data_IF_896577815403
#
_entry.id   IF_896577815403
#
_cell.length_a   1.000
_cell.length_b   1.000
_cell.length_c   1.000
_cell.angle_alpha   90.00
_cell.angle_beta   90.00
_cell.angle_gamma   90.00
#
_symmetry.space_group_name_H-M   'P 1'
#
loop_
_entity.id
_entity.type
_entity.pdbx_description
1 polymer ?
#
# COMPACT_ATOMS: atom_id res chain seq x y z
N UNK A 1 4.40 6.84 34.44
CA UNK A 1 5.00 7.60 32.96
C UNK A 1 3.50 8.11 32.56
N UNK A 2 4.43 10.20 31.97
CA UNK A 2 3.31 11.02 31.75
C UNK A 2 2.26 10.53 30.33
N UNK A 3 0.68 10.72 30.25
CA UNK A 3 0.22 10.35 29.00
C UNK A 3 0.83 11.64 27.71
N UNK A 4 1.11 12.71 28.19
CA UNK A 4 1.66 14.00 27.53
C UNK A 4 3.14 13.49 26.36
N UNK A 5 3.82 12.55 27.52
CA UNK A 5 5.11 11.55 26.62
C UNK A 5 5.23 11.02 25.86
N UNK A 6 4.00 10.14 26.10
CA UNK A 6 3.72 8.70 24.99
C UNK A 6 2.62 9.76 23.58
N UNK A 7 1.69 10.98 24.00
CA UNK A 7 1.46 11.22 22.81
C UNK A 7 1.96 12.35 22.36
N UNK A 8 3.14 12.87 22.63
CA UNK A 8 4.41 13.61 22.04
C UNK A 8 5.10 12.55 21.09
N UNK A 9 5.34 11.29 21.48
CA UNK A 9 6.16 10.26 20.67
C UNK A 9 5.82 9.94 19.69
N UNK A 10 4.06 9.66 19.79
CA UNK A 10 3.10 9.58 18.63
C UNK A 10 3.37 10.55 17.74
N UNK A 11 3.12 11.90 17.55
CA UNK A 11 2.98 12.75 17.14
C UNK A 11 4.51 13.20 16.09
N UNK A 12 5.48 13.20 16.86
CA UNK A 12 6.82 12.72 16.48
C UNK A 12 7.04 12.18 15.06
N UNK A 13 6.24 10.50 15.61
CA UNK A 13 6.79 9.63 14.84
C UNK A 13 5.50 9.74 13.13
N UNK A 14 4.56 10.59 13.59
CA UNK A 14 3.92 10.50 12.50
C UNK A 14 4.30 11.77 11.83
N UNK A 15 5.14 12.75 11.98
CA UNK A 15 5.67 13.77 11.68
C UNK A 15 6.67 13.95 11.00
N UNK A 16 7.60 12.48 11.18
CA UNK A 16 8.79 11.84 10.04
C UNK A 16 7.72 11.30 9.20
N UNK A 17 6.73 10.27 9.33
CA UNK A 17 6.19 9.61 8.04
C UNK A 17 5.85 10.67 6.87
N UNK A 18 5.33 11.86 7.59
CA UNK A 18 4.82 13.18 6.78
C UNK A 18 6.20 13.43 5.76
N UNK A 19 7.11 14.03 6.61
CA UNK A 19 7.99 14.66 5.83
C UNK A 19 8.82 13.77 4.66
N UNK A 20 8.67 12.49 5.07
CA UNK A 20 9.06 11.28 4.06
C UNK A 20 7.89 11.46 3.23
N UNK A 21 6.99 11.30 3.39
CA UNK A 21 5.93 11.35 1.63
C UNK A 21 5.90 12.89 1.19
N UNK A 22 6.53 14.03 1.74
CA UNK A 22 6.49 15.13 1.11
C UNK A 22 7.73 14.99 0.39
N UNK A 23 8.71 14.41 0.70
CA UNK A 23 9.96 13.93 -0.07
C UNK A 23 11.23 15.39 0.85
N UNK A 24 10.81 15.76 1.97
CA UNK A 24 11.46 16.41 2.54
C UNK A 24 12.57 15.61 3.78
N UNK A 25 13.30 15.22 3.22
CA UNK A 25 14.00 14.12 4.04
C UNK A 25 15.43 14.50 5.07
N UNK A 26 15.62 15.87 5.10
CA UNK A 26 16.29 16.70 5.61
C UNK A 26 15.83 16.77 7.23
N UNK A 27 14.26 17.28 6.92
CA UNK A 27 13.29 17.18 7.83
C UNK A 27 12.98 16.37 8.63
N UNK A 28 12.80 14.87 8.18
CA UNK A 28 12.11 13.56 8.55
C UNK A 28 13.49 13.18 9.29
N UNK A 29 15.08 13.21 8.90
CA UNK A 29 15.98 12.72 9.60
C UNK A 29 16.29 13.45 10.46
N UNK A 30 16.18 15.14 10.89
CA UNK A 30 16.29 15.81 11.93
C UNK A 30 14.96 15.43 12.95
N UNK A 31 13.97 14.97 12.97
CA UNK A 31 13.14 14.65 13.35
C UNK A 31 13.13 13.28 14.16
N UNK A 32 13.61 12.22 13.30
CA UNK A 32 13.98 10.55 13.52
C UNK A 32 15.38 10.62 14.76
N UNK A 33 16.02 12.07 14.84
CA UNK A 33 17.43 11.86 15.48
C UNK A 33 17.05 12.52 16.53
N UNK A 34 15.89 13.53 16.46
CA UNK A 34 15.08 14.26 18.13
C UNK A 34 14.40 12.91 18.83
N UNK A 35 13.58 11.80 17.76
CA UNK A 35 12.91 11.20 18.49
C UNK A 35 13.71 9.76 19.31
N UNK A 36 14.64 9.73 18.64
CA UNK A 36 15.64 8.26 18.94
C UNK A 36 16.30 9.27 20.31
N UNK A 37 16.54 9.84 20.30
CA UNK A 37 17.27 10.97 21.48
C UNK A 37 16.61 10.61 22.69
N UNK A 38 14.97 11.05 22.36
CA UNK A 38 13.98 11.68 23.36
C UNK A 38 13.30 10.33 24.24
N UNK A 39 13.35 9.00 22.89
CA UNK A 39 12.66 7.75 23.77
C UNK A 39 13.82 6.65 22.99
N UNK A 40 14.68 6.56 23.55
CA UNK A 40 15.68 5.07 22.86
C UNK A 40 15.46 4.39 23.50
N UNK A 41 14.69 3.60 24.30
CA UNK A 41 14.08 2.37 24.81
C UNK A 41 13.03 1.74 23.83
N UNK A 42 12.44 2.93 23.18
CA UNK A 42 11.45 2.56 22.12
C UNK A 42 11.45 1.55 20.81
N UNK A 43 12.49 0.53 20.39
CA UNK A 43 13.14 -0.01 19.54
C UNK A 43 12.19 -0.21 18.30
N UNK A 44 10.86 -1.11 18.87
CA UNK A 44 10.04 -0.96 17.38
C UNK A 44 9.73 0.21 16.81
N UNK A 45 9.44 1.25 17.26
CA UNK A 45 9.00 2.40 16.65
C UNK A 45 10.26 3.00 15.90
N UNK A 46 11.65 2.83 16.20
CA UNK A 46 12.47 3.60 15.56
C UNK A 46 12.89 2.35 14.48
N UNK A 47 12.89 1.15 15.29
CA UNK A 47 13.33 0.15 13.68
C UNK A 47 12.53 0.66 12.54
N UNK A 48 10.82 0.64 12.66
CA UNK A 48 9.46 1.33 11.58
C UNK A 48 10.02 2.01 11.07
N UNK A 49 10.58 3.50 11.64
CA UNK A 49 10.57 5.06 11.19
C UNK A 49 11.84 4.95 10.47
N UNK A 50 13.12 4.12 10.76
CA UNK A 50 14.31 3.78 10.15
C UNK A 50 14.20 3.35 9.14
N UNK A 51 13.46 2.17 8.66
CA UNK A 51 13.47 1.74 7.45
C UNK A 51 12.14 2.48 6.61
N UNK A 52 11.13 3.19 7.06
CA UNK A 52 10.73 4.06 6.26
C UNK A 52 11.90 5.31 5.63
N UNK A 53 12.43 5.74 6.39
CA UNK A 53 13.46 6.67 5.89
C UNK A 53 14.63 6.08 4.86
N UNK A 54 14.73 4.44 4.99
CA UNK A 54 15.62 4.31 3.84
C UNK A 54 15.07 4.02 2.79
N UNK A 55 13.99 3.32 2.94
CA UNK A 55 13.07 3.34 1.32
C UNK A 55 13.03 4.83 0.90
N UNK A 56 13.00 5.97 1.27
CA UNK A 56 12.80 6.99 0.91
C UNK A 56 13.28 7.53 -0.46
N UNK A 57 12.29 7.66 -1.83
CA UNK A 57 12.94 8.06 -2.79
C UNK A 57 14.32 9.32 -2.90
N UNK A 58 15.05 9.02 -2.84
CA UNK A 58 16.12 9.99 -3.01
C UNK A 58 17.70 9.85 -2.47
N UNK A 59 17.65 9.08 -1.15
CA UNK A 59 18.90 8.84 -0.88
C UNK A 59 19.53 7.75 -1.36
N UNK A 60 20.50 8.45 -2.80
CA UNK A 60 21.85 8.23 -3.55
C UNK A 60 22.75 7.62 -2.40
N UNK A 61 22.99 6.59 -2.18
CA UNK A 61 24.07 6.19 -1.21
C UNK A 61 25.22 6.81 -1.33
N UNK A 62 25.72 7.91 -1.08
CA UNK A 62 27.45 8.18 -0.86
C UNK A 62 27.94 7.96 0.90
N UNK A 63 28.52 6.59 0.82
CA UNK A 63 28.93 6.48 2.27
C UNK A 63 27.82 5.15 3.09
N UNK A 64 28.84 4.01 3.22
CA UNK A 64 28.30 2.85 4.57
C UNK A 64 27.64 1.94 3.36
N UNK A 65 28.27 1.46 2.40
CA UNK A 65 28.16 -0.38 1.82
C UNK A 65 28.65 -1.19 3.22
N UNK A 66 27.80 -1.32 3.86
CA UNK A 66 27.83 -2.95 5.10
C UNK A 66 27.40 -3.90 4.02
N UNK A 67 27.91 -4.51 2.76
CA UNK A 67 27.81 -5.85 2.38
C UNK A 67 27.18 -6.75 3.53
N UNK A 68 26.01 -6.44 3.46
CA UNK A 68 25.23 -7.62 3.71
C UNK A 68 24.83 -8.67 2.91
N UNK A 69 25.00 -10.02 2.88
CA UNK A 69 25.11 -10.98 2.42
C UNK A 69 23.47 -10.98 1.51
N UNK A 70 23.15 -10.76 -0.03
CA UNK A 70 21.79 -10.85 -0.52
C UNK A 70 20.79 -11.89 -0.19
N UNK A 71 21.47 -12.76 1.15
CA UNK A 71 20.48 -13.99 1.60
C UNK A 71 18.99 -13.82 2.51
N UNK A 72 19.33 -12.22 2.98
CA UNK A 72 18.24 -12.25 4.66
C UNK A 72 17.55 -10.99 4.18
N UNK A 73 16.72 -10.61 3.21
CA UNK A 73 15.67 -9.76 2.57
C UNK A 73 14.09 -10.33 3.08
N UNK A 74 14.23 -10.81 4.49
CA UNK A 74 12.92 -11.31 4.58
C UNK A 74 11.85 -11.20 3.50
N UNK A 75 11.02 -12.05 3.03
CA UNK A 75 9.70 -11.70 2.14
C UNK A 75 9.17 -10.63 2.82
N UNK A 76 9.18 -9.26 2.19
CA UNK A 76 8.38 -8.53 2.78
C UNK A 76 6.52 -8.85 2.52
N UNK A 77 5.93 -8.65 3.32
CA UNK A 77 4.51 -8.83 2.50
C UNK A 77 4.11 -7.74 2.95
N UNK A 78 2.55 -7.45 2.43
CA UNK A 78 1.73 -6.20 2.31
C UNK A 78 1.63 -6.22 3.92
N UNK A 79 1.16 -5.27 4.98
CA UNK A 79 0.89 -4.82 6.29
C UNK A 79 -0.76 -4.84 6.55
N UNK A 80 -1.25 -4.63 5.57
CA UNK A 80 -2.89 -4.63 5.00
C UNK A 80 -3.28 -4.97 3.72
N UNK A 81 -4.63 -5.37 4.03
CA UNK A 81 -5.58 -5.64 2.68
C UNK A 81 -5.96 -4.01 2.35
N UNK A 82 -5.35 -4.44 0.93
CA UNK A 82 -6.02 -2.76 -0.27
C UNK A 82 -6.70 -3.09 -1.22
N UNK A 83 -7.27 -1.83 -1.91
CA UNK A 83 -7.84 -2.13 -3.48
C UNK A 83 -7.31 -0.88 -4.16
N UNK A 84 -6.40 -0.82 -5.17
CA UNK A 84 -5.83 0.47 -5.43
C UNK A 84 -7.34 0.97 -6.34
N UNK A 85 -7.03 2.36 -6.62
CA UNK A 85 -8.18 2.90 -8.11
C UNK A 85 -7.26 2.10 -9.29
N UNK A 86 -8.40 1.41 -10.25
CA UNK A 86 -7.95 1.09 -11.59
C UNK A 86 -7.02 2.63 -11.90
N UNK A 87 -6.06 1.93 -12.75
CA UNK A 87 -5.45 3.12 -13.92
C UNK A 87 -5.00 2.28 -15.43
N UNK A 88 -5.22 2.67 -16.16
CA UNK A 88 -6.27 3.88 -16.46
C UNK A 88 -7.49 4.16 -15.90
N UNK A 89 -7.72 5.41 -15.53
CA UNK A 89 -9.45 5.48 -15.06
C UNK A 89 -9.35 7.19 -15.32
N UNK A 90 -10.52 7.61 -16.58
CA UNK A 90 -11.46 6.61 -16.85
C UNK A 90 -10.49 5.76 -18.21
N UNK A 91 -11.25 4.57 -18.52
CA UNK A 91 -9.79 3.83 -19.26
C UNK A 91 -10.56 3.37 -20.71
N UNK A 92 -9.93 3.04 -22.06
CA UNK A 92 -10.74 2.70 -23.02
C UNK A 92 -9.19 1.31 -24.05
N UNK A 93 -10.47 -0.07 -23.77
CA UNK A 93 -11.12 -0.78 -23.04
C UNK A 93 -10.30 -1.18 -22.38
N UNK A 94 -8.58 -1.10 -21.72
CA UNK A 94 -8.42 -1.91 -20.73
C UNK A 94 -7.79 -1.13 -19.91
N UNK A 95 -7.88 -2.06 -18.74
CA UNK A 95 -7.71 -1.29 -17.60
C UNK A 95 -6.73 -2.18 -16.68
N UNK A 96 -5.82 -2.07 -15.48
CA UNK A 96 -5.53 -2.55 -14.30
C UNK A 96 -6.25 -2.47 -12.91
N UNK A 97 -6.44 -3.42 -12.19
CA UNK A 97 -7.01 -3.26 -10.88
C UNK A 97 -5.77 -3.91 -10.09
N UNK A 98 -5.03 -3.09 -9.02
CA UNK A 98 -4.13 -3.74 -8.28
C UNK A 98 -4.68 -3.55 -6.71
N UNK A 99 -4.83 -4.78 -5.88
CA UNK A 99 -4.81 -5.29 -4.75
C UNK A 99 -3.38 -5.65 -3.88
N UNK A 100 -3.85 -5.94 -2.78
CA UNK A 100 -2.68 -6.25 -1.23
C UNK A 100 -3.85 -7.35 -0.29
N UNK A 101 -2.40 -8.78 0.02
CA UNK A 101 -2.87 -9.22 0.88
C UNK A 101 -2.12 -9.37 1.91
N UNK A 102 -2.71 -9.08 3.08
CA UNK A 102 -1.29 -9.37 3.96
C UNK A 102 -1.36 -10.82 4.32
N UNK A 103 -2.45 -11.86 4.03
CA UNK A 103 -2.14 -12.82 5.05
C UNK A 103 -3.13 -13.92 3.42
N UNK A 104 -2.82 -15.11 3.37
CA UNK A 104 -3.09 -15.93 2.69
C UNK A 104 -4.87 -16.09 2.33
N UNK A 105 -6.00 -15.82 1.50
CA UNK A 105 -6.97 -15.44 1.25
C UNK A 105 -7.83 -16.21 0.03
N UNK A 106 -8.59 -16.65 -0.18
CA UNK A 106 -9.90 -17.05 -0.93
C UNK A 106 -10.02 -15.58 -1.37
N UNK A 107 -9.64 -14.93 -2.85
CA UNK A 107 -9.96 -14.20 -3.37
C UNK A 107 -10.96 -14.07 -4.86
N UNK A 108 -12.31 -13.36 -4.40
CA UNK A 108 -12.49 -13.19 -5.77
C UNK A 108 -12.94 -11.66 -6.13
N UNK A 109 -12.83 -11.50 -7.27
CA UNK A 109 -12.46 -9.63 -7.94
C UNK A 109 -13.62 -10.01 -8.92
N UNK A 110 -14.68 -9.34 -9.05
CA UNK A 110 -15.96 -9.21 -10.01
C UNK A 110 -16.12 -7.73 -10.23
N UNK A 111 -16.75 -7.26 -11.32
CA UNK A 111 -17.25 -6.80 -12.28
C UNK A 111 -18.60 -6.34 -12.64
N UNK A 112 -19.08 -5.74 -12.32
CA UNK A 112 -20.58 -5.13 -12.01
C UNK A 112 -21.22 -4.11 -12.47
N UNK A 113 -22.05 -3.71 -13.12
CA UNK A 113 -22.74 -2.93 -13.69
C UNK A 113 -23.46 -1.62 -13.03
N UNK A 114 -24.22 -0.64 -13.30
CA UNK A 114 -24.97 -0.12 -12.53
C UNK A 114 -25.92 -0.33 -11.68
N UNK A 115 -26.32 -1.89 -12.23
CA UNK A 115 -27.53 -2.16 -12.10
C UNK A 115 -27.30 -3.40 -10.17
N UNK A 116 -25.62 -3.57 -10.65
CA UNK A 116 -25.40 -4.30 -9.41
C UNK A 116 -24.90 -5.72 -10.09
N UNK A 117 -25.90 -6.22 -11.47
CA UNK A 117 -25.68 -7.28 -11.87
C UNK A 117 -24.00 -7.45 -12.35
N UNK A 118 -23.42 -8.98 -12.17
CA UNK A 118 -22.30 -9.15 -12.07
C UNK A 118 -22.17 -9.61 -13.61
N UNK A 119 -21.21 -8.99 -14.38
CA UNK A 119 -20.67 -8.75 -15.54
C UNK A 119 -19.65 -9.68 -16.14
N UNK A 120 -18.81 -9.85 -14.81
CA UNK A 120 -17.51 -10.82 -15.32
C UNK A 120 -16.93 -10.88 -14.03
N UNK A 121 -16.48 -12.25 -13.51
CA UNK A 121 -15.37 -12.20 -12.06
C UNK A 121 -13.77 -12.91 -13.01
N UNK A 122 -12.93 -11.59 -12.81
CA UNK A 122 -11.49 -10.85 -13.27
C UNK A 122 -10.77 -12.35 -12.03
N UNK A 123 -11.06 -12.30 -11.00
CA UNK A 123 -10.27 -13.67 -10.10
C UNK A 123 -11.03 -14.41 -9.42
N UNK A 124 -11.06 -15.42 -8.93
CA UNK A 124 -11.37 -16.73 -7.48
C UNK A 124 -11.00 -17.66 -7.78
N UNK A 125 -9.80 -18.09 -6.32
CA UNK A 125 -8.97 -18.53 -5.82
C UNK A 125 -8.49 -18.23 -4.89
N UNK A 126 -7.57 -19.03 -4.23
CA UNK A 126 -6.83 -18.63 -3.16
C UNK A 126 -5.42 -18.08 -3.37
N UNK A 127 -4.95 -17.68 -2.94
CA UNK A 127 -3.90 -16.19 -3.20
C UNK A 127 -3.01 -16.36 -1.99
N UNK A 128 -1.40 -16.57 -1.95
CA UNK A 128 -0.81 -16.11 -0.48
C UNK A 128 -0.96 -14.39 -0.17
N UNK A 129 -0.07 -14.56 0.68
CA UNK A 129 0.14 -12.71 1.09
C UNK A 129 0.75 -12.27 -0.46
N UNK A 130 0.76 -10.81 -0.41
CA UNK A 130 0.99 -10.58 -1.79
C UNK A 130 0.60 -9.24 -2.47
N UNK A 131 1.63 -8.48 -3.16
CA UNK A 131 0.82 -7.52 -4.37
C UNK A 131 0.21 -8.21 -5.29
N UNK A 132 -0.73 -7.62 -5.77
CA UNK A 132 -1.50 -8.25 -7.05
C UNK A 132 -1.84 -7.54 -8.14
N UNK A 133 -1.80 -7.86 -9.68
CA UNK A 133 -2.31 -6.93 -10.49
C UNK A 133 -3.53 -8.17 -11.49
N UNK A 134 -4.75 -7.64 -11.68
CA UNK A 134 -5.55 -8.23 -12.67
C UNK A 134 -5.72 -7.38 -13.70
N UNK A 135 -5.59 -7.29 -15.03
CA UNK A 135 -6.23 -6.64 -16.16
C UNK A 135 -7.53 -6.90 -16.16
N UNK A 136 -8.62 -5.93 -16.51
CA UNK A 136 -9.76 -5.96 -17.44
C UNK A 136 -9.88 -5.74 -18.69
N UNK A 137 -10.06 -6.49 -19.21
CA UNK A 137 -10.40 -6.55 -21.08
C UNK A 137 -12.01 -6.21 -20.97
N UNK A 138 -12.35 -4.74 -21.32
CA UNK A 138 -13.64 -4.41 -22.05
C UNK A 138 -14.22 -4.47 -23.30
N UNK A 139 -13.52 -4.85 -23.92
CA UNK A 139 -13.59 -4.82 -25.50
C UNK A 139 -15.17 -4.93 -26.28
N UNK A 140 -16.18 -5.98 -25.13
CA UNK A 140 -17.26 -6.38 -25.47
C UNK A 140 -17.98 -5.38 -24.62
N UNK A 141 -18.20 -4.69 -23.91
CA UNK A 141 -18.46 -3.59 -22.80
C UNK A 141 -19.40 -2.06 -23.62
N UNK A 142 -20.66 -1.98 -23.18
CA UNK A 142 -20.94 -0.52 -23.10
C UNK A 142 -20.46 0.22 -22.85
N UNK A 143 -19.76 1.96 -23.10
CA UNK A 143 -19.28 2.71 -22.57
C UNK A 143 -20.32 3.01 -21.52
N UNK A 144 -19.53 3.24 -19.86
CA UNK A 144 -20.48 3.62 -18.79
C UNK A 144 -19.46 3.71 -17.89
N UNK A 145 -20.32 3.83 -16.24
CA UNK A 145 -20.25 3.44 -15.03
C UNK A 145 -20.24 2.04 -14.41
N UNK A 146 -18.89 1.49 -14.11
CA UNK A 146 -19.25 -0.03 -13.42
C UNK A 146 -18.19 0.37 -12.26
N UNK A 147 -18.43 -1.06 -11.37
CA UNK A 147 -17.82 -1.26 -10.31
C UNK A 147 -17.11 -2.55 -9.95
N UNK A 148 -16.00 -2.53 -9.82
CA UNK A 148 -15.26 -3.63 -9.41
C UNK A 148 -15.14 -3.89 -7.68
N UNK A 149 -15.50 -5.01 -7.18
CA UNK A 149 -15.69 -5.92 -5.93
C UNK A 149 -14.32 -6.48 -5.95
N UNK A 150 -13.48 -6.19 -4.15
CA UNK A 150 -13.22 -7.30 -3.67
C UNK A 150 -13.25 -8.05 -2.59
N UNK A 151 -13.48 -9.64 -2.70
CA UNK A 151 -13.96 -10.05 -1.40
C UNK A 151 -12.59 -10.77 -1.58
N UNK A 152 -12.08 -11.00 -0.29
CA UNK A 152 -10.66 -12.07 0.52
C UNK A 152 -10.85 -11.86 1.99
N UNK A 153 -11.55 -12.84 2.36
CA UNK A 153 -11.91 -13.51 3.52
C UNK A 153 -13.43 -12.77 3.93
N UNK A 154 -12.47 -11.81 4.81
CA UNK A 154 -13.69 -10.83 5.54
C UNK A 154 -12.88 -9.54 5.36
N UNK A 155 -12.40 -9.47 4.29
CA UNK A 155 -12.28 -7.81 3.56
C UNK A 155 -13.49 -7.60 2.12
N UNK A 156 -13.91 -6.89 1.99
CA UNK A 156 -14.44 -6.28 1.20
C UNK A 156 -14.49 -4.97 1.19
N UNK A 157 -13.98 -4.66 -0.46
CA UNK A 157 -13.75 -3.53 -1.20
C UNK A 157 -14.54 -3.36 -1.92
N UNK A 158 -15.06 -2.48 -2.40
CA UNK A 158 -15.77 -1.87 -3.76
C UNK A 158 -15.28 -0.64 -4.48
N UNK A 159 -14.86 -0.45 -6.04
CA UNK A 159 -14.47 0.51 -6.26
C UNK A 159 -15.21 1.22 -7.59
N UNK A 160 -15.22 2.31 -8.04
CA UNK A 160 -16.11 2.79 -9.30
C UNK A 160 -15.32 3.10 -10.27
N UNK A 161 -15.02 2.34 -11.55
CA UNK A 161 -14.42 3.00 -12.45
C UNK A 161 -15.30 3.37 -13.94
N UNK A 162 -14.86 4.05 -15.00
CA UNK A 162 -15.58 4.97 -15.95
C UNK A 162 -14.73 4.00 -17.29
N UNK A 163 -15.82 3.37 -18.20
CA UNK A 163 -14.91 2.82 -19.25
C UNK A 163 -15.50 4.26 -20.81
N UNK A 164 -14.60 4.52 -21.08
CA UNK A 164 -14.62 5.26 -22.31
C UNK A 164 -14.61 4.80 -23.79
N UNK A 165 -15.20 4.66 -24.76
CA UNK A 165 -14.95 4.34 -25.99
C UNK A 165 -15.60 5.41 -26.97
#
# INVERSE_FOLDING_TARGET
KSLEGESRKYMMATLVTYYIQQNELEKAQTLYDELKRSYPKDGQLLQMISEDLSDAPGKNNEGFEKQYPASQRGKQWPAHFSLSQNYPNPFNPTTTIRYQLPKAAHVIVGIYDLQGRLVETLVNGEREPGSYSVTWHAENQPSGVYFYRIHAGKFTATKKLLLLK
#
